data_IF_583006194748
#
_entry.id   IF_583006194748
#
_cell.length_a   1.000
_cell.length_b   1.000
_cell.length_c   1.000
_cell.angle_alpha   90.00
_cell.angle_beta   90.00
_cell.angle_gamma   90.00
#
_symmetry.space_group_name_H-M   'P 1'
#
loop_
_entity.id
_entity.type
_entity.pdbx_description
1 polymer ?
#
# COMPACT_ATOMS: atom_id res chain seq x y z
N UNK A 1 -4.43 49.16 13.43
CA UNK A 1 -3.86 49.43 12.37
C UNK A 1 -2.89 48.79 11.70
N UNK A 2 -3.24 47.44 10.62
CA UNK A 2 -3.97 47.03 9.77
C UNK A 2 -3.69 45.49 9.91
N UNK A 3 -4.80 45.15 10.71
CA UNK A 3 -5.75 43.90 9.86
C UNK A 3 -5.27 42.44 9.51
N UNK A 4 -5.82 41.90 10.79
CA UNK A 4 -5.90 40.41 10.52
C UNK A 4 -7.40 39.96 9.42
N UNK A 5 -6.62 39.38 8.38
CA UNK A 5 -7.90 38.20 7.78
C UNK A 5 -7.85 37.38 7.83
N UNK A 6 -8.75 37.20 8.55
CA UNK A 6 -10.25 36.22 9.40
C UNK A 6 -10.88 35.75 8.33
N UNK A 7 -10.68 34.23 7.16
CA UNK A 7 -11.87 33.81 6.56
C UNK A 7 -12.97 33.50 7.51
N UNK A 8 -14.09 34.22 7.73
CA UNK A 8 -15.26 33.78 8.07
C UNK A 8 -15.93 33.14 6.78
N UNK A 9 -15.91 31.82 7.10
CA UNK A 9 -16.69 31.10 6.25
C UNK A 9 -18.23 31.14 6.90
N UNK A 10 -19.10 31.80 6.14
CA UNK A 10 -20.63 32.49 6.40
C UNK A 10 -21.15 30.96 6.76
N UNK A 11 -21.78 30.50 7.98
CA UNK A 11 -22.14 29.86 8.32
C UNK A 11 -23.61 30.17 8.95
N UNK A 12 -24.95 30.60 8.00
CA UNK A 12 -25.96 31.30 8.47
C UNK A 12 -26.69 30.14 9.37
N UNK A 13 -27.18 30.11 10.75
CA UNK A 13 -28.31 29.18 10.86
C UNK A 13 -29.53 28.82 10.59
N UNK A 14 -29.79 27.71 9.60
CA UNK A 14 -31.21 27.79 9.05
C UNK A 14 -31.57 27.25 10.33
N UNK A 15 -32.36 28.67 10.68
CA UNK A 15 -33.49 28.43 12.01
C UNK A 15 -34.85 27.33 11.55
N UNK A 16 -34.70 26.38 12.24
CA UNK A 16 -36.28 25.69 12.79
C UNK A 16 -37.56 26.12 11.88
N UNK A 17 -38.09 25.73 10.95
CA UNK A 17 -39.41 26.12 10.62
C UNK A 17 -40.19 24.35 10.63
N UNK A 18 -40.54 23.56 11.77
CA UNK A 18 -41.20 22.96 11.74
C UNK A 18 -43.05 23.16 11.59
N UNK A 19 -42.56 23.52 10.22
CA UNK A 19 -44.32 23.38 9.61
C UNK A 19 -44.83 22.41 9.96
N UNK A 20 -46.29 21.89 9.91
CA UNK A 20 -47.16 20.93 10.44
C UNK A 20 -47.13 19.64 8.85
N UNK A 21 -46.70 18.53 9.33
CA UNK A 21 -46.94 17.80 7.90
C UNK A 21 -48.24 17.19 7.96
N UNK A 22 -49.29 16.96 6.83
CA UNK A 22 -50.45 16.37 7.27
C UNK A 22 -50.00 15.38 6.33
N UNK A 23 -50.56 13.99 7.04
CA UNK A 23 -50.29 12.31 6.57
C UNK A 23 -50.89 12.85 4.84
N UNK A 24 -50.27 12.65 3.69
CA UNK A 24 -50.38 12.16 2.39
C UNK A 24 -50.56 10.32 2.82
N UNK A 25 -51.27 9.74 1.76
CA UNK A 25 -51.77 8.12 1.77
C UNK A 25 -50.14 7.29 1.22
N UNK A 26 -49.63 6.66 2.12
CA UNK A 26 -49.02 5.77 1.71
C UNK A 26 -48.78 4.97 0.85
N UNK A 27 -48.18 5.09 -0.83
CA UNK A 27 -48.34 4.37 -2.15
C UNK A 27 -47.20 3.04 -1.47
N UNK A 28 -48.57 2.28 -1.69
CA UNK A 28 -47.83 0.41 -1.82
C UNK A 28 -47.16 0.54 -3.30
N UNK A 29 -45.85 0.42 -3.28
CA UNK A 29 -45.05 -0.77 -4.00
C UNK A 29 -43.83 0.33 -4.54
N UNK A 30 -42.67 0.19 -3.88
CA UNK A 30 -41.18 0.02 -3.77
C UNK A 30 -40.88 -1.01 -4.58
N UNK A 31 -41.14 -2.13 -5.95
CA UNK A 31 -40.52 -3.17 -5.67
C UNK A 31 -39.41 -2.44 -5.76
N UNK A 32 -38.41 -3.68 -4.51
CA UNK A 32 -36.83 -3.99 -4.83
C UNK A 32 -36.33 -4.51 -5.89
N UNK A 33 -36.04 -3.48 -6.87
CA UNK A 33 -35.10 -3.83 -8.25
C UNK A 33 -33.95 -4.05 -7.68
N UNK A 34 -33.71 -5.72 -7.23
CA UNK A 34 -32.38 -5.98 -7.34
C UNK A 34 -31.98 -5.98 -8.59
N UNK A 35 -31.33 -4.81 -9.25
CA UNK A 35 -30.70 -4.80 -10.63
C UNK A 35 -29.46 -5.35 -10.01
N UNK A 36 -29.23 -6.74 -10.48
CA UNK A 36 -27.62 -6.66 -10.64
C UNK A 36 -27.21 -5.95 -11.64
N UNK A 37 -26.27 -4.86 -10.99
CA UNK A 37 -25.79 -3.58 -11.82
C UNK A 37 -24.59 -4.42 -12.05
N UNK A 38 -24.89 -4.37 -14.14
CA UNK A 38 -24.05 -5.11 -14.48
C UNK A 38 -22.29 -4.07 -13.99
N UNK A 39 -21.19 -4.71 -13.63
CA UNK A 39 -20.03 -4.02 -13.07
C UNK A 39 -19.73 -2.94 -14.37
N UNK A 40 -19.48 -1.83 -14.14
CA UNK A 40 -19.35 -0.99 -15.25
C UNK A 40 -17.90 -0.14 -15.53
N UNK A 41 -16.75 -1.21 -14.20
CA UNK A 41 -15.46 -1.44 -14.45
C UNK A 41 -15.22 -2.62 -13.89
N UNK A 42 -14.11 -3.76 -15.15
CA UNK A 42 -12.98 -4.85 -14.40
C UNK A 42 -11.64 -4.12 -14.17
N UNK A 43 -11.43 -4.47 -13.15
CA UNK A 43 -9.40 -4.34 -12.84
C UNK A 43 -9.06 -5.98 -12.99
N UNK A 44 -7.45 -6.27 -12.93
CA UNK A 44 -7.01 -6.95 -12.20
C UNK A 44 -5.98 -6.55 -11.22
N UNK A 45 -5.98 -7.70 -10.64
CA UNK A 45 -5.48 -7.42 -9.05
C UNK A 45 -4.25 -8.64 -8.83
N UNK A 46 -3.05 -8.40 -9.26
CA UNK A 46 -1.91 -8.90 -8.70
C UNK A 46 -2.15 -9.67 -6.86
N UNK A 47 -2.71 -10.24 -6.37
CA UNK A 47 -2.03 -10.52 -4.90
C UNK A 47 -0.92 -11.25 -4.59
N UNK A 48 0.05 -10.97 -3.68
CA UNK A 48 1.37 -11.43 -3.72
C UNK A 48 1.05 -11.35 -1.61
N UNK A 49 0.53 -12.70 -1.52
CA UNK A 49 0.54 -12.74 0.26
C UNK A 49 1.62 -12.96 1.02
N UNK A 50 2.36 -13.31 0.26
CA UNK A 50 4.20 -13.45 0.92
C UNK A 50 4.25 -14.52 2.29
N UNK A 51 4.98 -14.21 2.94
CA UNK A 51 5.49 -14.54 4.14
C UNK A 51 4.54 -14.05 5.85
N UNK A 52 4.62 -15.83 6.45
CA UNK A 52 4.27 -15.39 7.95
C UNK A 52 2.65 -14.54 7.79
N UNK A 53 2.27 -13.61 8.84
CA UNK A 53 1.17 -12.89 8.58
C UNK A 53 0.09 -12.72 7.24
N UNK A 54 1.25 -12.31 6.05
CA UNK A 54 0.95 -12.02 4.80
C UNK A 54 -0.28 -12.66 4.50
N UNK A 55 -0.35 -14.06 4.27
CA UNK A 55 -1.41 -14.49 3.72
C UNK A 55 -3.24 -14.65 4.68
N UNK A 56 -3.14 -14.19 5.83
CA UNK A 56 -4.28 -14.09 6.53
C UNK A 56 -4.52 -12.44 6.40
N UNK A 57 -4.06 -11.22 6.54
CA UNK A 57 -4.30 -10.24 6.58
C UNK A 57 -4.55 -9.96 4.49
N UNK A 58 -4.11 -10.67 3.64
CA UNK A 58 -4.45 -10.55 2.25
C UNK A 58 -5.71 -10.70 1.78
N UNK A 59 -5.72 -12.06 3.07
CA UNK A 59 -7.58 -13.11 2.77
C UNK A 59 -8.32 -12.23 3.62
N UNK A 60 -8.44 -11.42 4.06
CA UNK A 60 -9.09 -9.90 4.42
C UNK A 60 -9.43 -9.07 4.02
N UNK A 61 -8.10 -8.45 3.14
CA UNK A 61 -8.14 -7.34 2.41
C UNK A 61 -9.39 -7.62 1.50
N UNK A 62 -8.94 -8.84 0.44
CA UNK A 62 -10.02 -9.27 -0.72
C UNK A 62 -10.77 -9.22 -0.80
N UNK A 63 -11.19 -9.78 1.13
CA UNK A 63 -13.07 -9.50 0.81
C UNK A 63 -13.50 -8.41 1.17
N UNK A 64 -12.95 -7.61 1.99
CA UNK A 64 -13.42 -6.29 1.92
C UNK A 64 -13.08 -5.03 0.75
N UNK A 65 -12.08 -5.45 -0.14
CA UNK A 65 -12.11 -4.84 -1.46
C UNK A 65 -13.43 -5.55 -2.51
N UNK A 66 -13.68 -6.76 -2.36
CA UNK A 66 -14.91 -7.27 -2.99
C UNK A 66 -16.35 -6.80 -2.47
N UNK A 67 -16.31 -6.48 -1.25
CA UNK A 67 -17.83 -5.84 -0.86
C UNK A 67 -18.08 -4.34 -1.39
N UNK A 68 -16.87 -4.18 -1.00
CA UNK A 68 -16.75 -2.43 -1.69
C UNK A 68 -16.80 -2.28 -3.09
N UNK A 69 -16.48 -3.05 -4.14
CA UNK A 69 -16.44 -3.08 -5.15
C UNK A 69 -17.72 -3.51 -5.36
N UNK A 70 -18.38 -4.29 -5.16
CA UNK A 70 -20.41 -4.11 -5.44
C UNK A 70 -21.09 -3.62 -5.22
N UNK A 71 -20.56 -2.92 -3.74
CA UNK A 71 -21.56 -1.56 -3.81
C UNK A 71 -20.90 -0.56 -4.82
N UNK A 72 -20.20 -0.42 -5.26
CA UNK A 72 -19.47 1.14 -6.13
C UNK A 72 -19.80 0.66 -7.53
N UNK A 73 -20.13 -1.04 -7.82
CA UNK A 73 -20.59 -1.26 -9.18
C UNK A 73 -19.29 -1.51 -9.94
N UNK A 74 -18.08 -2.07 -9.44
CA UNK A 74 -16.85 -2.60 -9.98
C UNK A 74 -16.53 -3.95 -9.45
N UNK A 75 -16.13 -4.41 -10.65
CA UNK A 75 -15.31 -5.65 -10.53
C UNK A 75 -13.84 -6.32 -10.16
N UNK A 76 -13.60 -7.08 -9.32
CA UNK A 76 -11.98 -7.55 -9.58
C UNK A 76 -11.69 -8.72 -9.89
N UNK A 77 -10.82 -9.00 -10.60
CA UNK A 77 -10.08 -10.49 -11.34
C UNK A 77 -9.05 -10.30 -10.36
N UNK A 78 -8.65 -11.38 -9.59
CA UNK A 78 -7.42 -11.58 -8.19
C UNK A 78 -6.82 -12.98 -9.10
N UNK A 79 -5.79 -12.70 -9.08
CA UNK A 79 -4.64 -13.39 -9.67
C UNK A 79 -3.67 -13.75 -8.76
N UNK A 80 -3.76 -15.22 -7.49
CA UNK A 80 -2.14 -15.04 -6.55
C UNK A 80 -1.19 -15.21 -7.33
N UNK A 81 0.06 -14.88 -6.91
CA UNK A 81 1.30 -15.40 -7.33
C UNK A 81 2.27 -15.43 -5.95
N UNK A 82 3.13 -16.22 -5.72
CA UNK A 82 4.12 -16.79 -4.88
C UNK A 82 5.27 -15.35 -4.89
N UNK A 83 5.73 -15.11 -3.65
CA UNK A 83 6.67 -14.06 -3.91
C UNK A 83 7.58 -13.78 -2.52
N UNK A 84 8.74 -13.76 -2.00
CA UNK A 84 9.09 -13.78 -0.80
C UNK A 84 9.67 -15.25 -0.42
N UNK A 85 9.95 -15.71 0.67
CA UNK A 85 9.99 -16.86 1.36
C UNK A 85 8.89 -18.08 0.64
N UNK A 86 7.71 -18.02 0.54
CA UNK A 86 6.69 -18.67 -0.32
C UNK A 86 7.39 -18.94 -1.47
N UNK A 87 7.90 -17.87 -2.40
CA UNK A 87 8.66 -18.23 -3.54
C UNK A 87 9.88 -19.06 -3.67
N UNK A 88 10.50 -19.30 -2.58
CA UNK A 88 11.98 -19.49 -2.47
C UNK A 88 11.80 -21.24 -1.74
N UNK A 89 10.80 -21.63 -1.26
CA UNK A 89 9.98 -22.46 -0.88
C UNK A 89 9.35 -23.58 -1.91
N UNK A 90 8.89 -22.80 -3.26
CA UNK A 90 8.37 -23.34 -4.37
C UNK A 90 9.04 -23.16 -5.26
N UNK A 91 10.28 -22.24 -5.80
CA UNK A 91 10.38 -21.97 -7.00
C UNK A 91 11.83 -22.13 -6.54
N UNK A 92 12.77 -21.92 -5.35
CA UNK A 92 14.29 -21.80 -5.49
C UNK A 92 14.59 -19.94 -5.36
N UNK A 93 13.73 -19.48 -5.73
CA UNK A 93 13.93 -17.94 -5.84
C UNK A 93 12.82 -16.84 -5.46
N UNK A 94 13.61 -15.82 -4.75
CA UNK A 94 12.25 -15.05 -3.80
C UNK A 94 11.43 -14.38 -5.06
N UNK A 95 11.65 -13.95 -5.86
CA UNK A 95 10.82 -13.69 -6.96
C UNK A 95 10.56 -14.07 -8.20
N UNK A 96 9.81 -15.22 -8.83
CA UNK A 96 9.91 -15.54 -9.89
C UNK A 96 9.62 -14.98 -11.17
N UNK A 97 9.85 -15.22 -12.47
CA UNK A 97 9.59 -14.47 -13.72
C UNK A 97 7.96 -14.40 -13.75
N UNK A 98 7.35 -15.39 -13.70
CA UNK A 98 5.68 -15.38 -13.81
C UNK A 98 5.50 -14.03 -13.24
N UNK A 99 5.92 -14.68 -11.74
CA UNK A 99 5.22 -13.19 -10.65
C UNK A 99 4.81 -11.98 -11.32
N UNK A 100 6.14 -11.47 -11.64
CA UNK A 100 6.63 -10.67 -11.98
C UNK A 100 5.65 -10.06 -13.76
N UNK A 101 5.47 -10.76 -14.10
CA UNK A 101 5.18 -10.85 -15.73
C UNK A 101 3.54 -11.01 -15.22
N UNK A 102 2.91 -11.49 -14.32
CA UNK A 102 1.57 -11.06 -13.79
C UNK A 102 1.48 -9.90 -12.91
N UNK A 103 2.51 -9.23 -12.73
CA UNK A 103 2.32 -8.13 -11.70
C UNK A 103 2.15 -6.60 -12.74
N UNK A 104 3.38 -6.89 -13.62
CA UNK A 104 3.13 -5.96 -14.84
C UNK A 104 2.06 -5.86 -15.73
N UNK A 105 1.16 -7.46 -15.84
CA UNK A 105 0.24 -7.28 -16.38
C UNK A 105 -1.06 -6.82 -15.78
N UNK A 106 -1.34 -6.93 -14.80
CA UNK A 106 -2.49 -6.40 -13.55
C UNK A 106 -2.31 -4.88 -13.83
N UNK A 107 -3.42 -4.50 -13.14
CA UNK A 107 -3.50 -2.97 -12.97
C UNK A 107 -3.52 -2.38 -11.17
N UNK A 108 -2.89 -3.42 -10.60
CA UNK A 108 -2.73 -3.12 -9.10
C UNK A 108 -2.21 -4.54 -8.58
N UNK A 109 -1.14 -4.35 -7.66
CA UNK A 109 -0.48 -5.29 -7.00
C UNK A 109 -0.75 -5.00 -5.38
N UNK A 110 -1.49 -6.15 -4.38
CA UNK A 110 -1.82 -6.08 -3.21
C UNK A 110 -0.64 -6.93 -2.55
N UNK A 111 0.14 -6.72 -1.78
CA UNK A 111 1.24 -7.70 -1.13
C UNK A 111 1.20 -7.81 0.66
N UNK A 112 1.09 -8.48 1.19
CA UNK A 112 1.51 -8.70 2.71
C UNK A 112 2.59 -8.44 3.04
N UNK A 113 3.03 -9.50 3.64
CA UNK A 113 4.14 -9.46 4.16
C UNK A 113 5.82 -10.62 3.29
N UNK A 114 6.62 -9.54 3.93
CA UNK A 114 7.75 -10.75 3.11
C UNK A 114 9.06 -11.04 4.03
N UNK A 115 9.55 -11.95 4.43
CA UNK A 115 10.60 -12.53 5.28
C UNK A 115 10.17 -13.51 6.42
N UNK A 116 11.23 -14.20 7.29
CA UNK A 116 11.04 -15.27 7.70
C UNK A 116 12.37 -15.83 8.48
N UNK A 117 12.39 -16.42 9.72
CA UNK A 117 13.26 -17.19 10.97
C UNK A 117 14.10 -18.14 9.86
N UNK A 118 13.32 -18.60 8.66
CA UNK A 118 14.05 -19.85 7.91
C UNK A 118 14.77 -19.84 6.75
N UNK A 119 14.96 -18.56 6.07
CA UNK A 119 15.44 -17.82 5.49
C UNK A 119 16.48 -17.17 5.65
N UNK A 120 16.60 -16.70 7.27
CA UNK A 120 17.89 -15.89 7.08
C UNK A 120 19.39 -15.99 7.02
N UNK A 121 19.80 -17.28 7.11
CA UNK A 121 21.40 -17.68 6.72
C UNK A 121 21.20 -18.17 5.05
N UNK A 122 20.34 -17.55 4.54
CA UNK A 122 20.68 -17.83 2.87
C UNK A 122 21.52 -16.74 2.47
N UNK A 123 22.22 -17.30 1.16
CA UNK A 123 22.95 -15.81 0.52
C UNK A 123 21.75 -15.05 -0.19
N UNK A 124 22.46 -13.40 0.46
CA UNK A 124 21.78 -12.39 0.21
C UNK A 124 20.79 -12.30 -1.30
N UNK A 125 21.26 -13.21 -2.19
CA UNK A 125 20.81 -13.12 -3.41
C UNK A 125 19.51 -13.96 -3.43
N UNK A 126 19.20 -14.62 -2.54
CA UNK A 126 18.40 -15.69 -2.05
C UNK A 126 17.31 -15.27 -0.90
N UNK A 127 17.79 -14.24 -0.55
CA UNK A 127 16.51 -13.83 0.90
C UNK A 127 15.21 -13.23 0.55
N UNK A 128 14.33 -13.28 1.11
CA UNK A 128 12.80 -13.05 0.52
C UNK A 128 12.87 -11.80 0.14
N UNK A 129 13.58 -10.47 1.16
CA UNK A 129 13.99 -8.83 0.98
C UNK A 129 14.20 -8.83 -0.75
N UNK A 130 14.86 -9.59 -1.28
CA UNK A 130 15.51 -9.63 -2.74
C UNK A 130 14.56 -9.68 -3.43
N UNK A 131 13.59 -10.39 -3.14
CA UNK A 131 12.43 -10.52 -3.99
C UNK A 131 11.51 -9.04 -4.40
N UNK A 132 11.37 -8.26 -3.28
CA UNK A 132 11.03 -7.28 -2.62
C UNK A 132 11.55 -5.92 -3.59
N UNK A 133 13.06 -6.24 -3.52
CA UNK A 133 13.48 -5.10 -4.33
C UNK A 133 13.63 -5.11 -5.92
N UNK A 134 13.83 -6.20 -6.21
CA UNK A 134 13.38 -6.64 -7.83
C UNK A 134 12.20 -6.16 -8.02
N UNK A 135 11.22 -6.61 -7.50
CA UNK A 135 10.14 -6.39 -7.90
C UNK A 135 9.39 -4.93 -7.75
N UNK A 136 9.92 -4.01 -7.25
CA UNK A 136 10.30 -2.62 -7.04
C UNK A 136 10.42 -1.61 -8.45
N UNK A 137 12.06 -2.37 -8.28
CA UNK A 137 12.63 -1.67 -9.85
C UNK A 137 11.91 -2.31 -11.11
N UNK A 138 11.49 -4.21 -10.87
CA UNK A 138 10.54 -4.39 -12.29
C UNK A 138 9.42 -3.57 -12.35
N UNK A 139 9.18 -2.77 -11.15
CA UNK A 139 7.67 -2.45 -11.93
C UNK A 139 8.00 -1.21 -12.02
N UNK A 140 8.85 -0.34 -11.75
CA UNK A 140 9.32 1.48 -11.87
C UNK A 140 8.61 1.74 -10.61
N UNK A 141 8.19 1.57 -9.76
CA UNK A 141 7.15 2.04 -8.87
C UNK A 141 7.92 2.87 -8.00
N UNK A 142 9.08 4.50 -8.47
CA UNK A 142 10.03 5.09 -7.72
C UNK A 142 8.89 5.55 -6.36
N UNK A 143 7.85 6.25 -6.55
CA UNK A 143 7.24 6.96 -5.81
C UNK A 143 6.65 6.15 -4.13
N UNK A 144 7.29 5.96 -3.51
CA UNK A 144 6.64 5.55 -2.51
C UNK A 144 6.17 6.30 -0.99
N UNK A 145 4.65 6.19 -1.02
CA UNK A 145 3.83 7.37 -0.52
C UNK A 145 3.90 6.08 1.30
N UNK A 146 4.37 6.82 2.29
CA UNK A 146 3.71 6.41 3.57
C UNK A 146 2.66 7.60 4.41
N UNK A 147 2.00 7.67 5.01
CA UNK A 147 1.05 8.44 5.57
C UNK A 147 1.19 8.08 7.14
N UNK A 148 1.67 8.98 7.71
CA UNK A 148 1.93 8.47 9.33
C UNK A 148 1.00 9.94 9.73
N UNK A 149 -0.42 9.11 10.59
CA UNK A 149 -1.29 10.31 11.17
C UNK A 149 -1.35 9.04 12.34
N UNK A 150 -1.99 9.81 13.55
CA UNK A 150 -2.37 9.62 15.06
C UNK A 150 -3.73 10.22 14.98
N UNK A 151 -4.03 8.42 14.85
CA UNK A 151 -6.12 8.41 14.87
C UNK A 151 -6.16 8.82 16.82
N UNK A 152 -6.95 9.53 16.87
CA UNK A 152 -7.37 10.31 18.02
C UNK A 152 -7.85 9.17 19.42
N UNK A 153 -8.47 8.15 18.84
CA UNK A 153 -8.72 7.11 19.68
C UNK A 153 -7.43 6.14 20.05
N UNK A 154 -6.52 6.30 19.30
CA UNK A 154 -5.05 5.75 19.28
C UNK A 154 -3.97 6.57 19.72
N UNK A 155 -4.49 7.89 20.30
CA UNK A 155 -3.17 8.53 21.25
C UNK A 155 -2.15 8.26 22.04
N UNK A 156 -2.63 7.56 22.96
CA UNK A 156 -2.40 6.69 23.91
C UNK A 156 -1.38 5.67 23.74
N UNK A 157 -1.38 5.09 22.78
CA UNK A 157 -0.30 3.94 21.97
C UNK A 157 0.83 4.47 21.35
N UNK A 158 0.94 6.04 20.87
CA UNK A 158 2.36 6.89 20.97
C UNK A 158 2.81 6.47 22.11
N UNK A 159 4.93 6.26 22.17
CA UNK A 159 5.32 7.25 22.97
C UNK A 159 6.02 8.32 23.41
N UNK A 160 5.76 9.27 22.64
CA UNK A 160 5.31 10.56 22.75
C UNK A 160 4.56 11.05 23.56
N UNK A 161 5.07 12.86 24.20
CA UNK A 161 3.57 13.09 25.07
C UNK A 161 2.48 13.40 24.19
N UNK A 162 1.46 13.46 24.71
CA UNK A 162 0.21 13.58 24.24
C UNK A 162 0.03 14.50 22.92
N UNK A 163 0.20 15.81 23.73
CA UNK A 163 0.27 17.17 23.39
C UNK A 163 1.66 17.17 22.22
N UNK A 164 2.35 16.52 21.97
CA UNK A 164 3.09 16.61 20.48
C UNK A 164 2.83 15.36 19.68
N UNK A 165 2.01 14.09 20.14
CA UNK A 165 1.30 13.20 19.34
C UNK A 165 0.03 13.66 18.37
N UNK A 166 -0.65 14.26 19.42
CA UNK A 166 -2.05 14.29 18.91
C UNK A 166 -2.13 15.33 17.80
N UNK A 167 -2.47 15.10 16.66
CA UNK A 167 -2.94 15.85 15.43
C UNK A 167 -1.71 16.03 14.51
N UNK A 168 -0.87 14.70 14.44
CA UNK A 168 -0.07 14.56 13.93
C UNK A 168 -0.51 13.89 12.51
N UNK A 169 -0.15 14.58 11.14
CA UNK A 169 -1.09 13.92 10.11
C UNK A 169 0.36 14.70 9.19
N UNK A 170 0.81 13.68 8.32
CA UNK A 170 2.07 14.03 7.54
C UNK A 170 2.36 12.76 7.04
N UNK A 171 2.80 13.32 4.96
CA UNK A 171 3.08 12.13 4.38
C UNK A 171 4.85 12.18 3.75
N UNK A 172 4.98 11.02 3.87
CA UNK A 172 6.59 10.91 3.51
C UNK A 172 6.02 9.89 2.14
N UNK A 173 6.78 11.02 1.37
CA UNK A 173 7.09 10.31 0.39
C UNK A 173 8.77 10.52 -0.36
N UNK A 174 9.00 9.34 -0.33
CA UNK A 174 10.14 8.48 -0.50
C UNK A 174 10.68 7.91 -2.11
N UNK A 175 11.96 8.54 -2.63
CA UNK A 175 12.20 7.48 -3.65
C UNK A 175 12.39 6.04 -3.38
N UNK A 176 12.26 5.22 -4.34
CA UNK A 176 12.22 3.55 -3.85
C UNK A 176 13.04 2.97 -4.85
N UNK A 177 13.22 3.31 -5.73
CA UNK A 177 14.12 2.24 -7.23
C UNK A 177 15.61 3.12 -7.58
N UNK A 178 16.03 4.21 -6.75
CA UNK A 178 17.46 4.94 -6.72
C UNK A 178 18.57 4.59 -5.46
N UNK A 179 19.14 5.62 -5.82
CA UNK A 179 19.87 5.93 -4.44
C UNK A 179 20.91 4.92 -3.94
N UNK A 180 21.19 4.41 -2.97
CA UNK A 180 22.56 3.50 -2.84
C UNK A 180 21.74 2.24 -2.48
N UNK A 181 20.68 1.96 -2.81
CA UNK A 181 19.75 0.68 -2.92
C UNK A 181 20.24 -0.36 -4.32
N UNK A 182 20.53 0.58 -5.40
CA UNK A 182 20.40 0.12 -6.64
C UNK A 182 21.62 0.66 -7.18
N UNK A 183 22.39 1.90 -6.54
CA UNK A 183 23.74 2.41 -7.10
C UNK A 183 24.64 1.32 -7.47
N UNK A 184 25.76 1.74 -8.53
CA UNK A 184 26.74 0.70 -8.49
C UNK A 184 28.38 1.71 -8.80
N UNK A 185 29.62 0.97 -8.65
CA UNK A 185 29.41 -0.02 -8.14
C UNK A 185 28.96 -0.75 -6.74
N UNK A 186 29.04 -1.58 -6.35
CA UNK A 186 28.70 -2.19 -5.27
C UNK A 186 29.06 -3.55 -5.07
N UNK A 187 29.87 -4.13 -3.34
CA UNK A 187 30.02 -5.12 -2.91
C UNK A 187 31.51 -5.26 -2.00
N UNK A 188 31.80 -6.28 -1.92
CA UNK A 188 32.83 -6.73 -0.92
C UNK A 188 34.35 -6.57 -1.78
N UNK A 189 35.46 -6.61 -1.16
CA UNK A 189 36.81 -6.87 -1.74
C UNK A 189 38.11 -6.52 -0.84
N UNK A 190 39.30 -6.93 -1.12
CA UNK A 190 40.22 -6.81 -0.53
C UNK A 190 41.04 -5.91 -1.14
N UNK A 191 41.74 -5.10 -0.18
CA UNK A 191 42.63 -3.50 -0.64
C UNK A 191 44.31 -4.49 -1.00
N UNK A 192 45.03 -3.85 -1.47
CA UNK A 192 46.32 -4.28 -1.45
C UNK A 192 47.52 -4.66 -0.07
N UNK A 193 46.41 -4.06 1.27
CA UNK A 193 47.13 -4.61 2.00
C UNK A 193 46.64 -5.60 2.82
N UNK A 194 45.84 -6.67 2.41
CA UNK A 194 44.78 -7.54 2.57
C UNK A 194 43.46 -6.48 3.70
N UNK A 195 43.22 -5.75 3.71
CA UNK A 195 41.89 -5.50 4.56
C UNK A 195 41.00 -5.13 3.35
N UNK A 196 39.94 -5.83 4.24
CA UNK A 196 38.70 -6.36 3.54
C UNK A 196 37.52 -5.08 3.74
N UNK A 197 37.21 -4.51 2.54
CA UNK A 197 36.72 -3.08 1.85
C UNK A 197 34.96 -3.71 1.77
N UNK A 198 33.90 -2.75 2.29
CA UNK A 198 32.84 -2.80 1.67
C UNK A 198 32.01 -1.68 1.49
N UNK A 199 31.64 -1.65 -0.11
CA UNK A 199 30.89 -0.17 -0.18
C UNK A 199 29.87 -0.48 -1.15
N UNK A 200 29.12 0.67 -1.40
CA UNK A 200 27.79 0.70 -2.29
C UNK A 200 28.29 2.13 -2.33
N UNK A 201 27.05 2.61 -3.48
CA UNK A 201 27.41 4.50 -4.11
C UNK A 201 26.21 4.77 -3.93
N UNK A 202 26.05 5.89 -3.33
CA UNK A 202 24.59 6.58 -3.31
C UNK A 202 24.79 7.55 -4.99
N UNK A 203 24.00 6.98 -5.87
CA UNK A 203 23.78 7.99 -7.02
C UNK A 203 22.48 8.61 -7.67
N UNK A 204 22.30 9.69 -8.00
CA UNK A 204 21.25 10.16 -8.63
C UNK A 204 21.14 10.55 -9.98
N UNK A 205 20.47 10.24 -10.68
CA UNK A 205 20.42 11.32 -12.01
C UNK A 205 19.31 12.40 -11.95
N UNK A 206 19.16 13.03 -12.70
CA UNK A 206 18.47 14.71 -12.09
C UNK A 206 17.65 14.47 -13.10
N UNK A 207 16.48 13.36 -13.41
CA UNK A 207 15.40 13.10 -13.68
C UNK A 207 14.68 12.44 -12.60
N UNK A 208 15.30 11.93 -11.77
CA UNK A 208 15.13 10.92 -10.19
C UNK A 208 14.52 11.50 -9.50
#
# INVERSE_FOLDING_TARGET
>A
MVASHCLQLNCKPLANKFGKLSPSPIAKNSSIRCSATTPSKRYTITLLPGDGIGPEVISVAKNVLNLTASIEGIQFEFKEMPIGGAALDLTGVPLPEETLLTAKQSDAVLLGAIGGYKWDNNEKHLKPETGLLHLREGLKVFANLRPASVLPQLVDASTLKKEVAEGVDLMVVRELTGGIYFGKPRGFGTNENGEEIGFNTEVYASFE
#
